data_IF_808143419389
#
_entry.id   IF_808143419389
#
_cell.length_a   1.000
_cell.length_b   1.000
_cell.length_c   1.000
_cell.angle_alpha   90.00
_cell.angle_beta   90.00
_cell.angle_gamma   90.00
#
_symmetry.space_group_name_H-M   'P 1'
#
loop_
_entity.id
_entity.type
_entity.pdbx_description
1 polymer ?
#
# COMPACT_ATOMS: atom_id res chain seq x y z
N UNK A 1 -48.60 -17.33 7.33
CA UNK A 1 -47.93 -15.97 8.08
C UNK A 1 -46.85 -16.48 8.89
N UNK A 2 -46.19 -16.44 8.25
CA UNK A 2 -44.44 -16.03 8.81
C UNK A 2 -44.04 -15.27 7.76
N UNK A 3 -43.97 -13.85 8.43
CA UNK A 3 -43.09 -13.01 7.28
C UNK A 3 -41.79 -13.32 7.41
N UNK A 4 -40.64 -13.00 6.43
CA UNK A 4 -39.41 -13.19 6.34
C UNK A 4 -38.99 -11.53 6.40
N UNK A 5 -38.63 -11.50 7.42
CA UNK A 5 -38.25 -9.72 8.25
C UNK A 5 -37.10 -9.90 7.41
N UNK A 6 -37.39 -9.70 5.84
CA UNK A 6 -36.39 -8.74 4.97
C UNK A 6 -35.71 -7.27 5.57
N UNK A 7 -34.73 -8.03 6.40
CA UNK A 7 -33.65 -6.48 7.00
C UNK A 7 -33.00 -6.09 5.23
N UNK A 8 -33.53 -4.98 5.02
CA UNK A 8 -32.61 -4.33 4.04
C UNK A 8 -31.15 -3.97 4.74
N UNK A 9 -30.53 -4.66 3.98
CA UNK A 9 -29.05 -4.60 4.91
C UNK A 9 -28.84 -3.47 3.66
N UNK A 10 -29.20 -2.01 4.29
CA UNK A 10 -28.61 -0.76 3.71
C UNK A 10 -26.78 -0.90 3.49
N UNK A 11 -26.51 -1.17 1.75
CA UNK A 11 -25.03 -0.90 1.86
C UNK A 11 -24.42 -0.35 2.40
N UNK A 12 -23.53 -0.19 4.04
CA UNK A 12 -22.80 0.08 4.18
C UNK A 12 -21.01 -0.02 3.23
N UNK A 13 -21.63 0.82 1.94
CA UNK A 13 -21.04 1.49 1.19
C UNK A 13 -20.13 2.62 0.86
N UNK A 14 -19.45 2.54 2.84
CA UNK A 14 -18.09 3.62 2.91
C UNK A 14 -17.01 2.89 1.96
N UNK A 15 -15.94 3.71 1.08
CA UNK A 15 -14.98 3.55 0.27
C UNK A 15 -14.05 2.72 1.38
N UNK A 16 -14.15 2.53 2.22
CA UNK A 16 -12.91 2.65 3.47
C UNK A 16 -13.08 0.99 3.68
N UNK A 17 -12.70 0.24 3.10
CA UNK A 17 -12.36 -0.74 3.26
C UNK A 17 -10.91 -1.30 4.12
N UNK A 18 -11.18 -1.80 5.17
CA UNK A 18 -10.01 -2.19 5.74
C UNK A 18 -8.54 -2.36 5.64
N UNK A 19 -8.29 -3.12 4.17
CA UNK A 19 -7.10 -3.06 3.58
C UNK A 19 -6.70 -1.27 2.82
N UNK A 20 -7.66 -0.66 2.69
CA UNK A 20 -7.57 0.69 2.20
C UNK A 20 -6.75 1.61 2.81
N UNK A 21 -7.82 1.46 4.46
CA UNK A 21 -7.49 2.09 5.63
C UNK A 21 -5.98 1.66 6.06
N UNK A 22 -5.75 0.49 6.21
CA UNK A 22 -4.52 -0.41 6.62
C UNK A 22 -2.78 0.37 5.31
N UNK A 23 -3.46 0.49 4.37
CA UNK A 23 -2.15 0.76 3.43
C UNK A 23 -2.28 2.59 3.63
N UNK A 24 -2.89 3.35 4.02
CA UNK A 24 -3.34 4.71 3.60
C UNK A 24 -2.25 4.81 5.06
N UNK A 25 -2.69 4.09 6.39
CA UNK A 25 -1.89 4.24 7.88
C UNK A 25 -0.50 3.89 7.27
N UNK A 26 0.08 2.72 6.53
CA UNK A 26 1.12 2.37 6.47
C UNK A 26 1.93 3.34 5.54
N UNK A 27 1.30 4.12 4.00
CA UNK A 27 2.51 4.80 3.92
C UNK A 27 2.48 6.37 4.36
N UNK A 28 1.55 6.65 5.70
CA UNK A 28 1.97 7.63 6.01
C UNK A 28 2.61 7.55 7.33
N UNK A 29 3.20 6.62 8.10
CA UNK A 29 4.25 5.72 9.08
C UNK A 29 5.71 5.65 7.86
N UNK A 30 5.55 4.96 6.69
CA UNK A 30 6.51 4.92 5.83
C UNK A 30 6.90 6.03 4.99
N UNK A 31 6.17 7.12 4.77
CA UNK A 31 6.43 8.51 3.81
C UNK A 31 7.91 9.49 5.28
N UNK A 32 6.62 9.30 6.57
CA UNK A 32 7.76 9.66 7.29
C UNK A 32 8.54 9.38 7.68
N UNK A 33 8.93 8.11 7.95
CA UNK A 33 10.40 7.34 8.03
C UNK A 33 10.92 7.72 6.92
N UNK A 34 10.61 7.40 5.46
CA UNK A 34 11.42 8.32 4.21
C UNK A 34 12.12 9.35 4.08
N UNK A 35 11.54 10.43 4.43
CA UNK A 35 12.10 11.80 4.86
C UNK A 35 12.79 11.95 5.92
N UNK A 36 12.61 11.25 7.10
CA UNK A 36 13.50 11.44 8.52
C UNK A 36 14.46 10.93 7.92
N UNK A 37 14.94 9.89 7.55
CA UNK A 37 16.39 8.48 7.14
C UNK A 37 17.00 9.23 6.51
N UNK A 38 16.34 9.55 5.33
CA UNK A 38 16.88 9.68 3.98
C UNK A 38 18.35 10.99 4.16
N UNK A 39 19.61 10.65 3.63
CA UNK A 39 20.27 11.30 3.95
C UNK A 39 20.95 11.85 2.89
N UNK A 40 19.88 12.18 1.43
CA UNK A 40 20.86 12.67 0.27
C UNK A 40 20.15 14.39 0.19
N UNK A 41 21.31 14.49 -0.43
CA UNK A 41 21.47 16.14 -0.38
C UNK A 41 20.25 16.64 -0.60
N UNK A 42 19.35 16.33 -1.67
CA UNK A 42 18.58 16.67 -1.82
C UNK A 42 16.83 16.67 -0.98
N UNK A 43 17.27 15.50 0.29
CA UNK A 43 16.18 15.49 0.90
C UNK A 43 17.06 17.02 2.39
N UNK A 44 17.78 16.71 2.17
CA UNK A 44 18.48 17.70 3.21
C UNK A 44 18.46 18.88 3.55
N UNK A 45 18.56 19.29 1.91
CA UNK A 45 18.71 20.74 1.62
C UNK A 45 17.30 21.30 1.46
N UNK A 46 16.10 20.82 1.56
CA UNK A 46 14.49 21.20 1.03
C UNK A 46 14.17 21.77 2.87
N UNK A 47 13.61 22.96 2.50
CA UNK A 47 12.51 23.54 3.70
C UNK A 47 11.84 22.60 4.33
N UNK A 48 11.57 22.93 5.37
CA UNK A 48 10.45 22.52 6.32
C UNK A 48 8.92 22.00 5.02
N UNK A 49 8.84 23.46 4.61
CA UNK A 49 7.42 23.35 3.73
C UNK A 49 7.54 22.70 2.44
N UNK A 50 8.86 21.95 2.39
CA UNK A 50 9.27 21.52 0.88
C UNK A 50 8.76 19.95 1.12
N UNK A 51 9.69 19.57 2.98
CA UNK A 51 9.77 18.40 2.96
C UNK A 51 8.00 17.92 3.41
N UNK A 52 6.98 18.94 4.11
CA UNK A 52 5.78 18.72 3.76
C UNK A 52 4.78 18.63 2.65
N UNK A 53 5.30 19.48 1.51
CA UNK A 53 4.62 18.98 0.73
C UNK A 53 5.07 17.51 0.02
N UNK A 54 6.28 17.29 -0.04
CA UNK A 54 6.97 16.04 -0.77
C UNK A 54 6.45 15.09 0.30
N UNK A 55 5.90 15.08 1.58
CA UNK A 55 5.65 14.19 2.27
C UNK A 55 4.28 13.75 2.05
N UNK A 56 3.42 15.11 1.56
CA UNK A 56 2.33 15.06 1.31
C UNK A 56 1.88 13.99 0.26
N UNK A 57 2.35 14.31 -0.96
CA UNK A 57 2.60 13.83 -2.41
C UNK A 57 3.60 12.60 -2.29
N UNK A 58 4.44 12.17 -1.52
CA UNK A 58 4.61 10.92 -1.28
C UNK A 58 3.48 9.80 -0.42
N UNK A 59 2.70 10.16 0.19
CA UNK A 59 1.98 9.41 1.40
C UNK A 59 0.50 8.89 0.14
N UNK A 60 0.18 10.49 -0.67
CA UNK A 60 -0.32 9.81 -1.50
C UNK A 60 -0.39 8.68 -2.38
N UNK A 61 1.03 9.26 -3.15
CA UNK A 61 1.36 8.09 -4.44
C UNK A 61 1.95 7.14 -3.81
N UNK A 62 2.23 6.92 -2.60
CA UNK A 62 2.50 5.51 -1.57
C UNK A 62 1.30 4.98 -1.44
N UNK A 63 0.18 5.93 -1.01
CA UNK A 63 -0.83 4.46 -1.12
C UNK A 63 -1.54 4.21 -1.92
N UNK A 64 -1.89 5.19 -3.03
CA UNK A 64 -2.23 4.69 -4.36
C UNK A 64 -1.16 3.43 -4.99
N UNK A 65 0.08 3.75 -5.07
CA UNK A 65 0.76 2.38 -4.96
C UNK A 65 0.54 1.13 -4.47
N UNK A 66 0.48 1.29 -3.28
CA UNK A 66 0.17 -0.05 -2.53
C UNK A 66 -1.66 -0.69 -3.07
N UNK A 67 -2.52 0.04 -3.15
CA UNK A 67 -3.36 0.06 -4.04
C UNK A 67 -3.52 -0.95 -5.00
N UNK A 68 -2.42 -0.48 -6.08
CA UNK A 68 -2.19 -0.76 -7.49
C UNK A 68 -1.40 -2.09 -7.10
N UNK A 69 -0.69 -2.19 -5.91
CA UNK A 69 0.29 -3.37 -5.98
C UNK A 69 -1.41 -4.80 -5.39
N UNK A 70 -2.01 -4.26 -4.65
CA UNK A 70 -3.24 -4.87 -4.21
C UNK A 70 -4.28 -5.50 -5.70
N UNK A 71 -4.53 -4.79 -6.14
CA UNK A 71 -4.79 -5.21 -7.55
C UNK A 71 -4.15 -6.15 -8.51
N UNK A 72 -2.68 -6.20 -8.94
CA UNK A 72 -2.12 -6.98 -9.53
C UNK A 72 -2.08 -8.41 -8.39
N UNK A 73 -1.83 -8.14 -6.89
CA UNK A 73 -1.74 -9.31 -6.46
C UNK A 73 -3.43 -10.11 -6.54
N UNK A 74 -4.66 -9.87 -6.49
CA UNK A 74 -6.00 -9.94 -7.22
C UNK A 74 -5.94 -10.46 -8.54
N UNK A 75 -5.00 -9.70 -9.31
CA UNK A 75 -5.29 -10.06 -11.32
C UNK A 75 -4.27 -11.53 -10.98
N UNK A 76 -2.87 -11.38 -10.31
CA UNK A 76 -2.18 -12.35 -10.75
C UNK A 76 -1.90 -13.67 -10.08
N UNK A 77 -2.25 -13.57 -8.36
CA UNK A 77 -2.24 -14.69 -7.68
C UNK A 77 -2.79 -15.81 -8.28
N UNK A 78 -2.43 -17.39 -8.52
CA UNK A 78 -2.86 -18.20 -9.07
C UNK A 78 -4.01 -19.14 -8.13
N UNK A 79 -5.02 -19.51 -8.29
CA UNK A 79 -5.73 -20.13 -6.86
C UNK A 79 -5.22 -21.24 -6.44
N UNK A 80 -4.38 -22.26 -7.43
CA UNK A 80 -3.19 -23.40 -6.72
C UNK A 80 -2.02 -23.26 -7.17
N UNK A 81 -1.14 -23.44 -6.81
CA UNK A 81 0.10 -23.68 -6.21
C UNK A 81 0.58 -24.64 -6.01
N UNK A 82 1.65 -25.51 -7.32
CA UNK A 82 1.88 -26.86 -6.68
C UNK A 82 3.60 -26.28 -6.56
N UNK A 83 4.10 -26.86 -5.98
CA UNK A 83 5.70 -26.57 -6.06
C UNK A 83 6.51 -28.28 -5.86
N UNK A 84 7.25 -28.12 -6.46
CA UNK A 84 8.29 -29.54 -6.35
C UNK A 84 9.24 -29.06 -5.42
N UNK A 85 9.47 -27.61 -4.78
CA UNK A 85 10.34 -27.29 -3.54
C UNK A 85 9.11 -27.27 -2.21
N UNK A 86 10.36 -28.01 -1.28
CA UNK A 86 9.27 -28.58 -0.01
C UNK A 86 8.71 -27.34 0.53
N UNK A 87 8.15 -27.47 2.53
CA UNK A 87 6.74 -26.90 2.72
C UNK A 87 7.42 -25.42 2.58
N UNK A 88 8.96 -25.00 3.21
CA UNK A 88 9.27 -24.06 3.14
C UNK A 88 8.99 -22.86 1.68
N UNK A 89 9.05 -23.35 0.51
CA UNK A 89 8.89 -22.66 -1.04
C UNK A 89 7.38 -22.37 -0.69
N UNK A 90 6.23 -23.10 -0.09
CA UNK A 90 5.30 -22.69 -0.19
C UNK A 90 4.90 -21.43 0.28
N UNK A 91 5.39 -21.44 1.71
CA UNK A 91 4.91 -20.37 2.80
C UNK A 91 5.83 -19.17 1.99
N UNK A 92 7.15 -19.49 1.27
CA UNK A 92 7.80 -18.24 1.51
C UNK A 92 6.31 -17.42 -0.36
N UNK A 93 6.20 -18.17 -0.87
CA UNK A 93 5.01 -17.89 -1.79
C UNK A 93 4.07 -17.36 -1.57
N UNK A 94 3.27 -17.76 -0.51
CA UNK A 94 2.15 -16.87 0.70
C UNK A 94 2.39 -16.03 0.84
N UNK A 95 3.32 -15.50 1.46
CA UNK A 95 3.78 -14.40 1.59
C UNK A 95 4.40 -13.57 0.88
N UNK A 96 4.83 -13.66 -0.08
CA UNK A 96 5.04 -13.06 -1.29
C UNK A 96 3.77 -12.39 -2.20
N UNK A 97 3.00 -13.49 -1.98
CA UNK A 97 1.58 -13.09 -2.88
C UNK A 97 0.60 -12.35 -1.42
N UNK A 98 0.56 -12.46 -0.42
CA UNK A 98 0.09 -11.69 0.50
C UNK A 98 0.44 -9.82 0.79
N UNK A 99 1.68 -9.91 0.54
CA UNK A 99 2.48 -8.88 0.69
C UNK A 99 3.15 -7.59 -0.05
N UNK A 100 3.88 -8.56 -1.12
CA UNK A 100 5.04 -8.50 -1.95
C UNK A 100 4.76 -7.40 -2.62
N UNK A 101 3.75 -7.40 -3.59
CA UNK A 101 3.00 -6.19 -4.67
C UNK A 101 2.80 -5.07 -4.24
N UNK A 102 2.38 -5.15 -2.96
CA UNK A 102 1.75 -3.89 -1.84
C UNK A 102 3.32 -3.36 -1.71
N UNK A 103 3.92 -3.96 -1.06
CA UNK A 103 5.06 -2.98 -0.10
C UNK A 103 5.98 -2.65 -1.40
N UNK A 104 5.97 -3.58 -2.18
CA UNK A 104 6.66 -2.78 -3.83
C UNK A 104 6.16 -1.53 -4.21
N UNK A 105 4.85 -1.71 -4.89
CA UNK A 105 3.74 -0.94 -5.19
C UNK A 105 3.94 0.53 -4.09
N UNK A 106 3.95 0.57 -2.67
CA UNK A 106 3.98 0.92 -1.63
C UNK A 106 5.61 2.27 -1.65
N UNK A 107 6.87 1.67 -1.75
CA UNK A 107 8.34 1.74 -1.84
C UNK A 107 8.38 2.85 -2.91
N UNK A 108 8.20 2.46 -4.27
CA UNK A 108 7.86 2.87 -5.47
C UNK A 108 6.93 4.26 -5.05
N UNK A 109 5.69 4.24 -4.83
CA UNK A 109 5.03 5.68 -4.89
C UNK A 109 5.49 6.35 -4.13
N UNK A 110 5.92 6.10 -3.26
CA UNK A 110 6.40 7.48 -1.80
C UNK A 110 8.26 7.46 -2.50
N UNK A 111 8.83 6.82 -2.72
CA UNK A 111 9.91 7.54 -3.40
C UNK A 111 9.66 8.20 -5.07
N UNK A 112 9.04 8.19 -5.38
CA UNK A 112 8.63 8.84 -6.81
C UNK A 112 7.72 10.15 -6.61
N UNK A 113 7.12 9.92 -5.51
CA UNK A 113 6.35 11.36 -5.44
C UNK A 113 7.32 12.08 -4.54
N UNK A 114 7.75 11.86 -3.56
CA UNK A 114 9.29 12.61 -2.91
C UNK A 114 10.14 13.21 -3.66
N UNK A 115 10.57 12.83 -4.77
CA UNK A 115 11.85 13.10 -5.43
C UNK A 115 10.74 14.55 -6.44
N UNK A 116 9.74 13.77 -6.71
CA UNK A 116 9.09 14.91 -8.00
C UNK A 116 9.15 16.32 -7.46
N UNK A 117 8.72 16.55 -6.09
CA UNK A 117 8.69 17.51 -5.47
C UNK A 117 10.21 18.21 -4.81
N UNK A 118 10.91 17.23 -4.23
CA UNK A 118 12.19 17.44 -3.53
C UNK A 118 13.58 17.57 -5.28
N UNK A 119 13.21 17.41 -6.03
CA UNK A 119 14.01 18.07 -7.50
C UNK A 119 14.97 18.83 -7.12
#
# INVERSE_FOLDING_TARGET
MEQEHETADAPNDLPASPEVIGWGAASLVLTIIFLTVNTSAMVLGASLMLKLLAGLVGLITGWIGALVGNAVRKFAQPDAIYTNGGALHLIWLKVFWLIGPQIIGLIVGIGLGCSLVLR
#
